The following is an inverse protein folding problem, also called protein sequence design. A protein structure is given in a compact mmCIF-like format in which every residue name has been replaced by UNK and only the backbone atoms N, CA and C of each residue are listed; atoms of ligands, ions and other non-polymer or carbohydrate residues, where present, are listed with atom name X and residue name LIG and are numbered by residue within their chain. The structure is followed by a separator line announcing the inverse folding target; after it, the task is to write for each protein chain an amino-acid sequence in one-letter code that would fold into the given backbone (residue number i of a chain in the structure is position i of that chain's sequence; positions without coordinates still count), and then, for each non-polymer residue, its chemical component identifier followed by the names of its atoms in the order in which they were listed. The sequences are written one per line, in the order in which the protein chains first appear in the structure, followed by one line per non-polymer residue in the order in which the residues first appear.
data_IF_057058400243
#
_entry.id   IF_057058400243
#
_cell.length_a   1.000
_cell.length_b   1.000
_cell.length_c   1.000
_cell.angle_alpha   90.00
_cell.angle_beta   90.00
_cell.angle_gamma   90.00
#
_symmetry.space_group_name_H-M   'P 1'
#
loop_
_entity.id
_entity.type
_entity.pdbx_description
1 polymer ?
#
# COMPACT_ATOMS: atom_id res chain seq x y z
N UNK A 1 11.19 2.24 -15.23
CA UNK A 1 9.82 1.48 -15.00
C UNK A 1 8.57 2.56 -14.42
N UNK A 2 9.10 3.81 -14.50
CA UNK A 2 8.58 4.56 -13.49
C UNK A 2 7.15 4.97 -14.26
N UNK A 3 6.71 4.77 -15.59
CA UNK A 3 5.29 4.80 -16.15
C UNK A 3 4.44 3.55 -15.53
N UNK A 4 5.13 2.63 -15.44
CA UNK A 4 4.37 1.57 -15.53
C UNK A 4 3.80 1.49 -13.78
N UNK A 5 4.54 1.85 -12.65
CA UNK A 5 4.63 2.27 -11.56
C UNK A 5 3.07 3.10 -11.26
N UNK A 6 3.16 3.94 -11.49
CA UNK A 6 1.94 4.97 -11.89
C UNK A 6 0.41 4.27 -12.32
N UNK A 7 0.53 3.41 -13.10
CA UNK A 7 -0.43 2.67 -14.16
C UNK A 7 -0.64 1.85 -12.60
N UNK A 8 0.25 0.67 -12.24
CA UNK A 8 -0.41 0.28 -10.80
C UNK A 8 -1.50 0.60 -10.16
N UNK A 9 -0.46 2.08 -9.91
CA UNK A 9 -1.00 2.90 -8.69
C UNK A 9 -2.22 3.21 -9.18
N UNK A 10 -2.72 3.60 -9.82
CA UNK A 10 -3.61 4.20 -11.00
C UNK A 10 -4.87 3.22 -10.49
N UNK A 11 -4.72 1.76 -10.90
CA UNK A 11 -5.34 0.05 -10.75
C UNK A 11 -5.94 0.15 -9.60
N UNK A 12 -5.00 -0.02 -8.76
CA UNK A 12 -4.73 0.00 -7.19
C UNK A 12 -6.10 1.60 -6.36
N UNK A 13 -5.83 2.57 -7.23
CA UNK A 13 -6.54 3.73 -6.84
C UNK A 13 -8.11 3.22 -6.80
N UNK A 14 -8.64 3.00 -8.29
CA UNK A 14 -9.55 2.87 -8.72
C UNK A 14 -9.89 1.21 -7.73
N UNK A 15 -9.49 0.27 -7.97
CA UNK A 15 -9.85 -0.99 -7.30
C UNK A 15 -10.41 -0.69 -5.81
N UNK A 16 -9.49 -0.19 -5.12
CA UNK A 16 -9.68 0.52 -3.37
C UNK A 16 -10.74 1.67 -3.18
N UNK A 17 -11.07 1.96 -4.70
CA UNK A 17 -12.45 2.83 -4.71
C UNK A 17 -13.69 2.43 -4.78
N UNK A 18 -13.68 0.62 -4.96
CA UNK A 18 -15.00 -0.20 -5.06
C UNK A 18 -14.84 -1.17 -3.93
N UNK A 19 -14.09 -0.95 -3.46
CA UNK A 19 -13.92 -1.71 -1.64
C UNK A 19 -12.99 -1.61 -1.02
N UNK A 20 -12.84 -1.67 0.53
CA UNK A 20 -12.78 -1.42 1.66
C UNK A 20 -11.05 -1.74 1.87
N UNK A 21 -10.61 -3.34 1.11
CA UNK A 21 -9.33 -3.55 0.89
C UNK A 21 -9.34 -4.50 -0.77
N UNK A 22 -8.38 -4.82 -0.85
CA UNK A 22 -8.13 -5.09 -2.45
C UNK A 22 -8.92 -6.61 -2.66
N UNK A 23 -9.17 -7.45 -1.99
CA UNK A 23 -9.60 -8.36 -2.06
C UNK A 23 -11.40 -8.73 -1.58
N UNK A 24 -11.94 -7.14 -1.10
CA UNK A 24 -13.35 -7.10 -0.99
C UNK A 24 -13.01 -6.13 0.51
N UNK A 25 -14.27 -6.73 1.24
CA UNK A 25 -14.47 -5.97 2.52
C UNK A 25 -13.59 -6.12 4.03
N UNK A 26 -12.83 -7.51 3.45
CA UNK A 26 -11.97 -8.03 4.39
C UNK A 26 -10.91 -7.56 4.22
N UNK A 27 -10.05 -7.29 4.92
CA UNK A 27 -7.92 -7.50 5.00
C UNK A 27 -8.09 -8.73 4.68
N UNK A 28 -7.37 -9.42 4.15
CA UNK A 28 -6.90 -10.38 3.52
C UNK A 28 -4.89 -10.62 2.79
N UNK A 29 -4.79 -11.97 3.00
CA UNK A 29 -3.22 -11.86 1.81
C UNK A 29 -2.80 -11.10 1.22
N UNK A 30 -3.72 -10.38 0.52
CA UNK A 30 -3.53 -9.98 -0.83
C UNK A 30 -3.24 -8.06 -0.12
N UNK A 31 -4.19 -7.87 1.08
CA UNK A 31 -3.22 -6.50 1.09
C UNK A 31 -2.13 -6.93 2.17
N UNK A 32 -1.92 -7.66 2.73
CA UNK A 32 -0.33 -7.93 3.67
C UNK A 32 0.67 -7.80 2.39
N UNK A 33 0.33 -8.84 1.13
CA UNK A 33 1.43 -9.25 0.37
C UNK A 33 1.63 -7.41 -1.00
N UNK A 34 1.53 -6.86 -0.95
CA UNK A 34 1.13 -5.39 -1.35
C UNK A 34 1.34 -4.54 -0.53
N UNK A 35 1.46 -4.26 0.57
CA UNK A 35 1.56 -3.09 1.32
C UNK A 35 2.96 -3.33 1.61
N UNK A 36 3.60 -3.89 1.49
CA UNK A 36 5.58 -3.61 1.33
C UNK A 36 5.79 -3.17 0.14
N UNK A 37 5.71 -3.19 -0.83
CA UNK A 37 5.54 -2.44 -1.82
C UNK A 37 5.15 -0.95 -2.04
N UNK A 38 3.86 -0.93 -1.79
CA UNK A 38 3.33 0.24 -1.18
C UNK A 38 3.85 1.74 -0.78
N UNK A 39 4.32 0.35 0.60
CA UNK A 39 4.86 1.78 1.65
C UNK A 39 6.22 2.17 1.41
N UNK A 40 6.94 1.37 0.24
CA UNK A 40 8.16 2.01 -0.93
C UNK A 40 7.72 3.21 -1.85
N UNK A 41 6.91 3.98 -1.19
CA UNK A 41 6.34 4.80 -2.65
C UNK A 41 7.43 5.99 -2.88
N UNK A 42 8.47 6.64 -1.33
CA UNK A 42 9.04 7.30 -1.61
C UNK A 42 9.90 6.85 -3.32
N UNK A 43 10.68 5.56 -3.04
CA UNK A 43 11.72 4.88 -4.22
C UNK A 43 10.70 5.17 -5.11
N UNK A 44 9.78 4.67 -5.57
CA UNK A 44 9.01 4.82 -6.66
C UNK A 44 8.47 6.43 -6.90
N UNK A 45 8.85 7.39 -6.40
CA UNK A 45 8.36 8.61 -6.91
C UNK A 45 7.29 9.18 -7.45
N UNK A 46 6.46 8.52 -5.87
CA UNK A 46 5.16 8.40 -6.24
C UNK A 46 4.76 9.59 -4.88
N UNK A 47 3.89 10.32 -5.16
CA UNK A 47 3.24 10.86 -3.66
C UNK A 47 1.52 10.13 -3.74
N UNK A 48 1.36 10.13 -2.65
CA UNK A 48 -0.12 9.11 -2.12
C UNK A 48 -1.03 10.30 -2.32
N UNK A 49 -1.20 11.46 -2.26
CA UNK A 49 -2.06 12.40 -2.67
C UNK A 49 -2.53 12.40 -3.72
N UNK A 50 -1.88 11.34 -5.13
CA UNK A 50 -2.70 11.67 -6.21
C UNK A 50 -3.64 10.56 -6.07
N UNK A 51 -3.35 9.61 -5.49
CA UNK A 51 -3.81 8.35 -5.25
C UNK A 51 -4.93 8.09 -3.89
N UNK A 52 -6.05 9.28 -3.69
CA UNK A 52 -6.67 9.32 -2.16
C UNK A 52 -7.33 8.09 -1.83
N UNK A 53 -7.77 6.67 -2.63
CA UNK A 53 -7.97 5.49 -2.03
C UNK A 53 -7.24 4.78 -1.70
N UNK A 54 -6.31 4.53 -2.15
CA UNK A 54 -4.94 3.99 -2.08
C UNK A 54 -4.18 4.45 -0.49
N UNK A 55 -4.15 5.89 -0.65
CA UNK A 55 -3.58 6.86 1.00
C UNK A 55 -4.36 6.31 2.22
N UNK A 56 -5.95 5.76 1.92
CA UNK A 56 -6.81 5.54 3.12
C UNK A 56 -6.32 4.37 3.03
N UNK A 57 -6.25 3.36 2.28
CA UNK A 57 -5.74 1.93 2.83
C UNK A 57 -4.45 1.92 3.22
N UNK A 58 -3.33 2.62 2.87
CA UNK A 58 -2.10 2.96 3.28
C UNK A 58 -2.26 3.16 4.63
N UNK A 59 -2.92 4.50 4.79
CA UNK A 59 -2.81 4.77 6.36
C UNK A 59 -4.12 3.85 7.77
N UNK A 60 -4.66 3.33 7.05
CA UNK A 60 -5.58 2.02 7.73
C UNK A 60 -4.90 0.82 7.91
N UNK A 61 -4.18 0.57 7.35
CA UNK A 61 -2.69 -0.95 7.51
C UNK A 61 -2.14 -0.30 8.06
N UNK A 62 -1.63 0.84 8.15
CA UNK A 62 -0.15 1.15 8.82
C UNK A 62 -0.26 1.28 10.31
N UNK A 63 -1.46 1.70 10.70
CA UNK A 63 -2.02 1.10 12.26
C UNK A 63 -2.00 0.47 13.14
N UNK A 64 -1.69 -0.95 12.13
CA UNK A 64 -2.15 -2.46 12.46
C UNK A 64 -0.40 -2.67 13.19
N UNK A 65 -1.00 -2.83 14.68
CA UNK A 65 0.39 -2.95 15.51
C UNK A 65 1.24 -4.46 14.95
N UNK A 66 0.63 -5.58 13.97
CA UNK A 66 1.00 -6.86 13.04
C UNK A 66 2.09 -5.97 12.17
N UNK A 67 1.22 -5.08 11.21
CA UNK A 67 2.15 -4.30 10.36
C UNK A 67 3.46 -3.93 10.89
N UNK A 68 2.96 -2.90 11.42
CA UNK A 68 4.51 -2.12 12.28
C UNK A 68 5.42 -2.88 12.48
N UNK A 69 5.06 -4.28 13.42
CA UNK A 69 5.93 -5.28 13.50
C UNK A 69 6.70 -6.14 12.62
N UNK A 70 5.87 -6.34 11.41
CA UNK A 70 6.32 -7.05 10.31
C UNK A 70 7.23 -5.85 9.30
N UNK A 71 7.09 -4.50 9.49
CA UNK A 71 7.66 -4.21 8.74
C UNK A 71 8.97 -3.45 9.52
N UNK A 72 9.48 -3.84 10.39
CA UNK A 72 10.70 -3.52 11.13
C UNK A 72 11.36 -4.57 10.98
N UNK A 73 11.06 -5.59 10.16
CA UNK A 73 11.98 -7.12 9.93
C UNK A 73 12.59 -6.78 8.16
N UNK A 74 13.22 -7.29 7.62
CA UNK A 74 14.64 -7.32 8.47
C UNK A 74 14.72 -5.85 9.16
N UNK A 75 15.49 -6.04 10.58
CA UNK A 75 16.03 -4.89 10.77
C UNK A 75 17.07 -4.30 10.12
N UNK A 76 16.97 -2.75 9.86
CA UNK A 76 17.74 -1.88 9.23
C UNK A 76 19.21 -2.03 10.30
N UNK A 77 20.20 -2.37 10.03
CA UNK A 77 21.62 -2.22 10.65
C UNK A 77 22.18 -0.80 9.87
N UNK A 78 21.39 0.49 11.05
CA UNK A 78 21.84 1.86 10.93
C UNK A 78 24.05 1.47 10.61
#
# INVERSE_FOLDING_TARGET
YHKETKRLYGVMDKRLGEATYLAGDDYTLADIATYPWVQRNNRHQVDLGDYPNVKRWYDEISKRPAVEKGMAVPFYNE
#
